data_IF_241741688972
#
_entry.id   IF_241741688972
#
_cell.length_a   1.000
_cell.length_b   1.000
_cell.length_c   1.000
_cell.angle_alpha   90.00
_cell.angle_beta   90.00
_cell.angle_gamma   90.00
#
_symmetry.space_group_name_H-M   'P 1'
#
loop_
_entity.id
_entity.type
_entity.pdbx_description
1 polymer ?
#
# COMPACT_ATOMS: atom_id res chain seq x y z
N UNK A 1 -8.81 -18.13 52.62
CA UNK A 1 -9.01 -18.38 51.10
C UNK A 1 -9.02 -17.46 49.62
N UNK A 2 -9.89 -16.45 50.42
CA UNK A 2 -10.41 -15.33 49.84
C UNK A 2 -9.03 -14.32 49.32
N UNK A 3 -8.28 -13.80 49.96
CA UNK A 3 -6.79 -12.88 49.45
C UNK A 3 -5.79 -13.81 48.98
N UNK A 4 -6.07 -15.40 48.55
CA UNK A 4 -4.97 -15.98 47.29
C UNK A 4 -5.68 -15.74 46.37
N UNK A 5 -6.64 -16.01 46.18
CA UNK A 5 -7.70 -15.53 44.85
C UNK A 5 -7.37 -14.44 44.44
N UNK A 6 -7.34 -13.26 45.33
CA UNK A 6 -7.07 -12.03 44.76
C UNK A 6 -5.72 -11.98 43.80
N UNK A 7 -5.02 -12.50 44.54
CA UNK A 7 -2.99 -12.13 44.01
C UNK A 7 -2.62 -13.58 43.20
N UNK A 8 -3.77 -14.49 42.94
CA UNK A 8 -3.05 -14.97 41.61
C UNK A 8 -3.78 -14.47 40.32
N UNK A 9 -5.17 -14.07 40.43
CA UNK A 9 -5.92 -12.65 39.33
C UNK A 9 -4.72 -11.74 39.31
N UNK A 10 -4.58 -11.02 40.30
CA UNK A 10 -3.49 -10.01 39.47
C UNK A 10 -2.15 -10.48 39.12
N UNK A 11 -1.61 -11.43 39.57
CA UNK A 11 -0.56 -11.94 38.56
C UNK A 11 -1.03 -12.36 37.31
N UNK A 12 -1.97 -13.13 37.15
CA UNK A 12 -2.77 -13.38 35.55
C UNK A 12 -2.68 -12.28 35.23
N UNK A 13 -3.50 -11.43 35.39
CA UNK A 13 -3.70 -9.90 34.98
C UNK A 13 -2.26 -9.18 34.38
N UNK A 14 -1.63 -9.01 35.23
CA UNK A 14 -0.61 -8.64 35.14
C UNK A 14 0.85 -9.44 34.19
N UNK A 15 0.43 -10.64 34.07
CA UNK A 15 1.48 -11.11 33.09
C UNK A 15 1.08 -11.55 31.48
N UNK A 16 -0.83 -11.26 31.52
CA UNK A 16 -1.43 -11.10 30.42
C UNK A 16 -1.80 -9.56 29.62
N UNK A 17 -0.82 -8.80 30.66
CA UNK A 17 -0.48 -7.49 29.88
C UNK A 17 0.82 -7.15 29.82
N UNK A 18 1.31 -8.00 30.40
CA UNK A 18 2.93 -8.35 29.89
C UNK A 18 3.35 -8.69 28.70
N UNK A 19 2.51 -9.90 28.44
CA UNK A 19 2.35 -10.60 26.97
C UNK A 19 1.48 -9.75 25.95
N UNK A 20 1.16 -8.90 26.31
CA UNK A 20 0.67 -7.78 24.98
C UNK A 20 1.50 -6.27 25.04
N UNK A 21 2.88 -6.77 25.21
CA UNK A 21 3.91 -5.06 25.62
C UNK A 21 5.40 -5.74 24.81
N UNK A 22 5.43 -6.82 24.16
CA UNK A 22 6.23 -7.47 23.79
C UNK A 22 6.12 -7.88 22.60
N UNK A 23 6.10 -8.15 21.63
CA UNK A 23 7.59 -7.56 20.97
C UNK A 23 7.24 -6.24 19.73
N UNK A 24 7.72 -5.21 19.58
CA UNK A 24 7.35 -4.86 18.33
C UNK A 24 8.67 -5.24 17.09
N UNK A 25 8.93 -5.76 17.69
CA UNK A 25 10.26 -6.59 16.16
C UNK A 25 9.37 -7.76 15.27
N UNK A 26 9.69 -6.63 14.38
CA UNK A 26 9.00 -7.85 13.36
C UNK A 26 9.69 -8.97 13.03
N UNK A 27 9.54 -9.87 12.85
CA UNK A 27 10.25 -11.39 12.63
C UNK A 27 10.91 -10.95 10.75
N UNK A 28 9.86 -11.03 10.27
CA UNK A 28 9.83 -11.28 8.69
C UNK A 28 9.17 -9.53 8.55
N UNK A 29 10.21 -9.28 7.35
CA UNK A 29 9.48 -8.23 6.44
C UNK A 29 8.97 -9.13 4.98
N UNK A 30 8.12 -8.48 4.57
CA UNK A 30 7.03 -8.66 3.03
C UNK A 30 7.45 -7.95 2.40
N UNK A 31 6.96 -8.93 1.03
CA UNK A 31 7.21 -8.09 -0.38
C UNK A 31 5.89 -8.72 -1.24
N UNK A 32 5.72 -8.06 -2.52
CA UNK A 32 5.11 -8.62 -3.50
C UNK A 32 5.67 -8.55 -4.63
N UNK A 33 6.04 -9.64 -5.47
CA UNK A 33 6.43 -9.80 -6.90
C UNK A 33 5.30 -10.39 -7.80
N UNK A 34 4.87 -9.00 -8.80
CA UNK A 34 3.86 -9.80 -9.97
C UNK A 34 4.64 -9.30 -11.30
N UNK A 35 3.92 -10.22 -11.93
CA UNK A 35 4.35 -10.38 -13.38
C UNK A 35 3.38 -10.30 -14.45
N UNK A 36 2.77 -9.33 -15.40
CA UNK A 36 1.62 -9.29 -16.83
C UNK A 36 2.46 -9.41 -17.59
N UNK A 37 2.16 -9.95 -18.57
CA UNK A 37 2.05 -10.04 -19.79
C UNK A 37 0.84 -9.57 -20.62
N UNK A 38 1.28 -8.49 -21.50
CA UNK A 38 0.23 -8.32 -22.64
C UNK A 38 -0.87 -6.97 -22.24
N UNK A 39 -0.90 -6.82 -21.24
CA UNK A 39 -2.40 -5.92 -20.42
C UNK A 39 -2.19 -4.86 -19.84
N UNK A 40 -2.55 -3.83 -19.30
CA UNK A 40 -2.92 -2.95 -18.35
C UNK A 40 -3.24 -3.04 -16.79
N UNK A 41 -2.37 -2.97 -15.95
CA UNK A 41 -2.79 -3.80 -14.84
C UNK A 41 -2.50 -2.83 -13.47
N UNK A 42 -2.85 -2.54 -12.40
CA UNK A 42 -2.71 -2.13 -11.35
C UNK A 42 -2.79 -3.26 -10.07
N UNK A 43 -2.09 -2.94 -9.48
CA UNK A 43 -1.95 -3.97 -7.83
C UNK A 43 -2.07 -3.53 -6.75
N UNK A 44 -3.13 -3.60 -6.17
CA UNK A 44 -3.84 -3.10 -4.92
C UNK A 44 -3.53 -4.11 -3.96
N UNK A 45 -3.34 -3.68 -2.37
CA UNK A 45 -2.83 -4.31 -0.96
C UNK A 45 -3.77 -3.69 -0.53
N UNK A 46 -5.09 -4.40 0.58
CA UNK A 46 -6.05 -3.83 1.23
C UNK A 46 -7.00 -3.00 0.40
N UNK A 47 -7.23 -2.75 -1.00
CA UNK A 47 -7.73 -1.61 -1.33
C UNK A 47 -7.12 -0.97 -1.89
N UNK A 48 -5.81 -0.56 -1.43
CA UNK A 48 -5.20 0.47 -1.39
C UNK A 48 -4.09 0.28 -2.86
N UNK A 49 -3.82 1.39 -3.68
CA UNK A 49 -2.83 1.09 -5.17
C UNK A 49 -1.96 1.22 -5.13
N UNK A 50 -0.85 0.18 -5.11
CA UNK A 50 0.45 0.37 -5.19
C UNK A 50 1.40 0.21 -6.25
N UNK A 51 0.48 0.03 -7.34
CA UNK A 51 1.32 0.29 -8.81
C UNK A 51 0.13 0.04 -9.56
N UNK A 52 0.64 0.99 -10.87
CA UNK A 52 -0.44 1.37 -11.88
C UNK A 52 0.07 1.28 -13.23
N UNK A 53 0.25 0.38 -13.91
CA UNK A 53 0.36 0.69 -15.52
C UNK A 53 -0.58 0.52 -16.41
N UNK A 54 -0.81 1.99 -16.62
CA UNK A 54 -1.81 2.22 -17.76
C UNK A 54 -1.80 1.73 -19.19
N UNK A 55 -0.69 1.16 -19.93
CA UNK A 55 -0.20 0.83 -20.90
C UNK A 55 -0.19 -0.74 -20.96
N UNK A 56 -0.62 -1.68 -21.50
CA UNK A 56 -0.16 -3.19 -21.83
C UNK A 56 1.07 -3.33 -22.18
N UNK A 57 2.17 -3.64 -20.95
CA UNK A 57 3.12 -4.13 -21.12
C UNK A 57 3.71 -5.25 -20.39
N UNK A 58 5.28 -5.89 -20.32
CA UNK A 58 5.66 -6.72 -19.78
C UNK A 58 6.17 -6.54 -19.48
N UNK A 59 6.15 -6.62 -18.02
CA UNK A 59 7.12 -6.82 -17.07
C UNK A 59 6.65 -7.61 -15.23
N UNK A 60 7.75 -7.33 -14.70
CA UNK A 60 8.27 -8.32 -13.68
C UNK A 60 8.69 -7.26 -12.39
N UNK A 61 7.76 -7.20 -11.45
CA UNK A 61 8.04 -6.02 -10.33
C UNK A 61 7.92 -6.32 -9.21
N UNK A 62 8.83 -6.15 -8.04
CA UNK A 62 8.87 -5.98 -6.60
C UNK A 62 8.85 -5.06 -5.71
N UNK A 63 8.33 -5.19 -4.68
CA UNK A 63 7.80 -3.73 -4.29
C UNK A 63 7.88 -4.49 -2.68
N UNK A 64 7.81 -3.67 -1.23
CA UNK A 64 7.83 -4.05 -0.44
C UNK A 64 6.33 -3.77 0.23
N UNK A 65 5.79 -4.74 1.02
CA UNK A 65 4.76 -4.08 1.91
C UNK A 65 4.48 -5.12 2.95
N UNK A 66 5.26 -4.83 4.19
CA UNK A 66 5.02 -5.35 5.28
C UNK A 66 4.24 -4.13 5.88
N UNK A 67 4.38 -3.03 6.23
CA UNK A 67 3.41 -1.59 6.25
C UNK A 67 2.23 -1.65 5.50
N UNK A 68 1.51 -2.86 4.80
CA UNK A 68 0.46 -2.81 4.49
C UNK A 68 -0.05 -4.64 4.71
N UNK A 69 0.67 -5.02 5.60
CA UNK A 69 -0.18 -6.35 5.98
C UNK A 69 -0.17 -6.51 7.34
N UNK A 70 -1.57 -6.68 7.65
CA UNK A 70 -1.54 -7.01 9.33
C UNK A 70 -1.58 -8.23 10.01
N UNK A 71 -1.57 -8.35 11.00
CA UNK A 71 -1.95 -9.74 11.64
C UNK A 71 -3.14 -10.58 11.31
N UNK A 72 -3.29 -11.58 10.84
CA UNK A 72 -4.52 -12.55 10.40
C UNK A 72 -5.25 -12.46 9.02
N UNK A 73 -6.07 -11.91 8.44
CA UNK A 73 -6.45 -11.75 7.08
C UNK A 73 -6.26 -10.75 6.51
N UNK A 74 -5.89 -11.09 5.15
CA UNK A 74 -5.52 -10.33 4.75
C UNK A 74 -5.96 -10.36 3.16
N UNK A 75 -5.67 -8.92 2.06
CA UNK A 75 -6.11 -9.54 0.57
C UNK A 75 -5.18 -8.69 -0.19
N UNK A 76 -4.93 -9.20 -1.47
CA UNK A 76 -4.16 -8.33 -2.59
C UNK A 76 -5.43 -8.72 -3.66
N UNK A 77 -5.29 -7.46 -4.47
CA UNK A 77 -6.05 -7.24 -6.03
C UNK A 77 -5.36 -7.46 -6.83
N UNK A 78 -5.38 -7.69 -7.88
CA UNK A 78 -4.51 -7.75 -8.94
C UNK A 78 -5.79 -7.54 -10.13
N UNK A 79 -5.23 -6.22 -10.72
CA UNK A 79 -7.08 -5.85 -11.54
C UNK A 79 -6.14 -5.45 -13.02
N UNK A 80 -7.15 -5.87 -13.90
CA UNK A 80 -6.77 -5.94 -15.34
C UNK A 80 -8.06 -5.12 -16.38
N UNK A 81 -7.44 -3.83 -17.38
CA UNK A 81 -8.34 -3.80 -18.37
C UNK A 81 -8.45 -4.66 -19.67
N UNK A 82 -9.60 -4.86 -19.59
CA UNK A 82 -10.38 -6.05 -21.13
C UNK A 82 -10.36 -5.65 -22.40
N UNK A 83 -9.83 -5.94 -23.52
CA UNK A 83 -10.12 -5.62 -24.61
C UNK A 83 -10.79 -7.88 -24.91
N UNK A 84 -9.23 -8.50 -25.10
CA UNK A 84 -9.54 -10.03 -24.95
C UNK A 84 -7.89 -10.15 -24.88
N UNK A 85 -8.24 -11.24 -24.23
CA UNK A 85 -7.00 -11.89 -23.69
C UNK A 85 -6.07 -12.83 -24.86
N UNK A 86 -5.29 -12.51 -25.17
CA UNK A 86 -3.99 -13.17 -26.14
C UNK A 86 -4.19 -15.04 -25.19
N UNK A 87 -3.68 -15.82 -26.36
CA UNK A 87 -3.18 -16.99 -25.60
C UNK A 87 -1.73 -17.10 -24.43
N UNK A 88 -1.08 -16.22 -24.94
CA UNK A 88 0.20 -16.22 -23.37
C UNK A 88 -0.03 -15.17 -22.43
N UNK A 89 -1.00 -14.88 -22.32
CA UNK A 89 -1.61 -13.50 -21.36
C UNK A 89 -1.50 -14.33 -20.08
N UNK A 90 -0.98 -14.15 -19.26
CA UNK A 90 -0.42 -14.90 -18.27
C UNK A 90 -0.33 -13.34 -17.07
N UNK A 91 -1.18 -14.22 -15.48
CA UNK A 91 -0.90 -13.20 -14.62
C UNK A 91 -0.11 -13.91 -13.11
N UNK A 92 1.11 -13.32 -12.78
CA UNK A 92 1.71 -14.32 -11.16
C UNK A 92 1.54 -13.25 -10.44
N UNK A 93 1.51 -13.33 -9.40
CA UNK A 93 1.33 -13.10 -8.05
C UNK A 93 2.41 -13.91 -7.10
N UNK A 94 3.61 -13.51 -6.68
CA UNK A 94 4.05 -14.02 -5.66
C UNK A 94 4.24 -12.92 -4.33
N UNK A 95 3.87 -14.06 -3.17
CA UNK A 95 4.35 -13.34 -1.91
C UNK A 95 5.77 -13.45 -1.37
N UNK A 96 6.27 -12.54 -0.73
CA UNK A 96 7.54 -12.60 -0.79
C UNK A 96 7.89 -12.46 0.84
N UNK A 97 9.35 -13.55 1.73
CA UNK A 97 9.10 -13.01 2.84
C UNK A 97 10.87 -12.86 3.39
N UNK A 98 11.47 -12.16 4.11
CA UNK A 98 12.46 -11.89 4.55
C UNK A 98 12.85 -11.36 5.84
N UNK A 99 13.81 -11.60 6.26
CA UNK A 99 14.77 -11.59 7.71
C UNK A 99 14.79 -9.69 7.80
N UNK A 100 14.71 -9.09 8.53
CA UNK A 100 15.30 -7.66 8.70
C UNK A 100 16.55 -7.96 8.55
N UNK A 101 16.84 -6.89 7.77
CA UNK A 101 18.86 -7.05 7.61
C UNK A 101 19.26 -7.69 6.42
N UNK A 102 17.94 -8.40 5.77
CA UNK A 102 18.54 -9.33 4.44
C UNK A 102 18.30 -8.28 3.77
N UNK A 103 18.74 -8.81 2.09
CA UNK A 103 18.36 -7.81 1.11
C UNK A 103 17.33 -8.65 0.17
N UNK A 104 16.50 -7.83 0.33
CA UNK A 104 15.19 -8.53 -0.70
C UNK A 104 15.05 -8.39 -2.00
N UNK A 105 16.21 -8.36 -2.57
CA UNK A 105 16.86 -8.46 -3.91
C UNK A 105 16.88 -10.10 -4.12
N UNK A 106 17.66 -10.67 -2.67
CA UNK A 106 18.64 -12.01 -3.26
C UNK A 106 18.28 -12.76 -2.21
N UNK A 107 17.67 -12.35 -1.07
CA UNK A 107 17.73 -13.54 -0.30
C UNK A 107 16.33 -13.14 0.01
N UNK A 108 15.08 -12.55 -0.47
CA UNK A 108 13.51 -13.21 -0.17
C UNK A 108 13.29 -14.36 -0.80
N UNK A 109 12.12 -14.66 0.38
CA UNK A 109 12.10 -16.53 -0.04
C UNK A 109 10.70 -16.00 -0.52
N UNK A 110 10.25 -17.03 -1.60
CA UNK A 110 8.81 -16.76 -1.51
C UNK A 110 7.50 -17.78 -1.05
N UNK A 111 6.99 -16.96 -0.10
CA UNK A 111 5.78 -17.85 0.64
C UNK A 111 5.03 -18.75 -0.13
N UNK A 112 3.81 -18.20 -1.20
CA UNK A 112 3.49 -18.63 -2.39
C UNK A 112 3.54 -17.58 -3.35
N UNK A 113 2.98 -18.94 -4.69
CA UNK A 113 2.80 -18.06 -5.89
C UNK A 113 1.31 -18.65 -6.36
N UNK A 114 0.48 -17.57 -6.78
CA UNK A 114 -1.08 -17.17 -7.85
C UNK A 114 -0.22 -17.27 -9.26
N UNK A 115 -0.92 -18.06 -10.13
CA UNK A 115 -1.05 -17.64 -11.73
C UNK A 115 -2.42 -18.21 -11.87
N UNK A 116 -2.28 -17.26 -13.04
CA UNK A 116 -3.61 -17.04 -13.99
C UNK A 116 -3.53 -16.91 -14.90
N UNK A 117 -3.46 -18.13 -15.96
CA UNK A 117 -3.54 -18.25 -17.56
C UNK A 117 -4.68 -17.60 -18.25
N UNK A 118 -4.87 -16.19 -18.47
CA UNK A 118 -5.81 -15.58 -18.99
C UNK A 118 -6.42 -15.93 -20.19
N UNK A 119 -4.97 -16.14 -20.95
CA UNK A 119 -5.25 -16.77 -22.66
C UNK A 119 -5.80 -17.91 -22.51
N UNK A 120 -6.08 -18.92 -22.22
CA UNK A 120 -6.48 -20.33 -21.53
C UNK A 120 -7.98 -20.21 -21.32
N UNK A 121 -8.92 -20.73 -22.04
CA UNK A 121 -10.62 -21.02 -22.27
C UNK A 121 -10.49 -21.30 -20.87
N UNK A 122 -11.36 -20.88 -19.82
CA UNK A 122 -11.93 -21.58 -18.76
C UNK A 122 -11.03 -21.64 -17.38
N UNK A 123 -9.96 -20.52 -17.57
CA UNK A 123 -8.73 -20.86 -16.74
C UNK A 123 -9.46 -20.18 -15.74
N UNK A 124 -8.67 -21.37 -14.50
CA UNK A 124 -8.64 -20.64 -13.08
C UNK A 124 -7.26 -20.09 -12.41
N UNK A 125 -7.47 -19.12 -11.80
CA UNK A 125 -6.09 -18.73 -10.42
C UNK A 125 -5.59 -20.20 -9.96
N UNK A 126 -4.63 -20.34 -10.22
CA UNK A 126 -3.57 -21.77 -9.34
C UNK A 126 -2.82 -21.10 -8.30
N UNK A 127 -3.06 -21.87 -7.21
CA UNK A 127 -1.57 -21.56 -6.25
C UNK A 127 -0.84 -22.56 -6.77
N UNK A 128 0.61 -22.51 -6.98
CA UNK A 128 1.58 -23.05 -7.82
C UNK A 128 3.05 -23.42 -7.15
N UNK A 129 3.02 -22.39 -5.94
CA UNK A 129 3.97 -23.02 -4.98
C UNK A 129 3.32 -22.09 -4.00
N UNK A 130 3.93 -23.40 -2.46
CA UNK A 130 3.78 -22.69 -0.38
C UNK A 130 4.64 -23.24 -0.19
N UNK A 131 5.67 -22.39 0.45
CA UNK A 131 6.47 -22.78 1.58
C UNK A 131 5.45 -23.16 2.65
N UNK A 132 5.29 -23.97 2.84
CA UNK A 132 4.41 -24.50 4.44
C UNK A 132 4.92 -23.49 6.18
N UNK A 133 6.33 -23.49 5.72
CA UNK A 133 6.80 -22.46 6.95
C UNK A 133 6.69 -21.25 6.88
N UNK A 134 6.66 -20.63 5.96
CA UNK A 134 6.18 -19.09 5.49
C UNK A 134 5.48 -18.42 6.30
N UNK A 135 5.61 -17.05 7.32
CA UNK A 135 4.36 -16.75 7.58
C UNK A 135 3.23 -16.23 7.51
N UNK A 136 3.44 -15.94 5.66
CA UNK A 136 2.27 -15.36 5.04
C UNK A 136 1.78 -17.11 3.97
N UNK A 137 0.70 -17.38 4.27
CA UNK A 137 -0.25 -18.23 4.08
C UNK A 137 -1.64 -18.01 2.64
N UNK A 138 -1.54 -18.83 1.92
CA UNK A 138 -2.66 -18.35 1.03
C UNK A 138 -4.01 -18.98 1.65
N UNK A 139 -5.18 -18.32 1.08
CA UNK A 139 -6.25 -19.12 1.38
C UNK A 139 -6.92 -19.45 -0.37
N UNK A 140 -5.97 -20.77 -0.36
CA UNK A 140 -5.99 -21.35 -1.37
C UNK A 140 -7.55 -21.41 -1.91
N UNK A 141 -8.58 -21.99 -1.23
CA UNK A 141 -10.30 -21.92 -1.82
C UNK A 141 -10.98 -20.88 -1.90
N UNK A 142 -10.64 -19.60 -1.65
CA UNK A 142 -11.10 -18.26 -1.99
C UNK A 142 -10.21 -17.42 -2.72
N UNK A 143 -8.95 -17.90 -3.31
CA UNK A 143 -8.30 -17.46 -4.55
C UNK A 143 -9.40 -17.68 -5.89
N UNK A 144 -9.74 -16.52 -6.48
CA UNK A 144 -10.58 -16.17 -7.12
C UNK A 144 -10.20 -15.38 -8.24
N UNK A 145 -10.93 -15.31 -9.85
CA UNK A 145 -10.54 -14.40 -10.86
C UNK A 145 -11.94 -13.95 -11.08
N UNK A 146 -12.23 -12.74 -10.85
CA UNK A 146 -13.78 -12.32 -11.18
C UNK A 146 -13.73 -11.73 -13.10
N UNK A 147 -14.58 -11.89 -13.20
CA UNK A 147 -14.86 -11.17 -14.52
C UNK A 147 -15.76 -10.01 -14.41
N UNK A 148 -15.41 -8.73 -14.61
CA UNK A 148 -16.52 -7.92 -14.60
C UNK A 148 -16.35 -7.08 -16.24
N UNK A 149 -17.56 -5.81 -15.87
CA UNK A 149 -17.90 -5.23 -17.18
C UNK A 149 -16.79 -4.48 -17.84
N UNK A 150 -15.81 -3.43 -17.07
CA UNK A 150 -14.51 -3.10 -17.51
C UNK A 150 -13.20 -3.33 -16.75
N UNK A 151 -13.33 -4.11 -15.48
CA UNK A 151 -12.21 -4.36 -14.92
C UNK A 151 -12.27 -5.60 -14.56
N UNK A 152 -11.12 -6.66 -14.87
CA UNK A 152 -11.20 -8.45 -14.37
C UNK A 152 -10.39 -7.97 -12.93
N UNK A 153 -10.39 -8.94 -12.48
CA UNK A 153 -9.74 -8.87 -11.07
C UNK A 153 -9.19 -9.97 -10.78
N UNK A 154 -7.86 -10.17 -10.09
CA UNK A 154 -7.48 -11.34 -9.53
C UNK A 154 -7.93 -11.13 -8.06
N UNK A 155 -8.40 -11.62 -7.21
CA UNK A 155 -8.18 -11.75 -5.93
C UNK A 155 -7.66 -12.86 -5.13
N UNK A 156 -6.21 -12.52 -4.01
CA UNK A 156 -5.54 -13.33 -3.39
C UNK A 156 -5.67 -13.32 -1.65
N UNK A 157 -6.04 -13.32 -1.24
CA UNK A 157 -6.35 -13.77 0.01
C UNK A 157 -5.84 -14.63 0.67
N UNK A 158 -4.88 -13.90 1.77
CA UNK A 158 -3.87 -14.87 2.63
C UNK A 158 -4.21 -13.98 4.12
N UNK A 159 -3.89 -15.32 4.75
CA UNK A 159 -3.17 -14.91 6.67
C UNK A 159 -1.53 -14.87 6.49
N UNK A 160 -1.93 -13.58 6.94
CA UNK A 160 -0.29 -13.48 8.20
C UNK A 160 -0.38 -14.10 9.45
N UNK A 161 0.46 -14.83 9.71
CA UNK A 161 0.26 -15.80 11.28
C UNK A 161 1.64 -14.81 12.55
N UNK A 162 1.79 -13.92 11.95
CA UNK A 162 3.08 -13.29 12.64
C UNK A 162 2.47 -12.14 13.42
N UNK A 163 2.74 -12.17 14.30
CA UNK A 163 2.46 -10.84 15.26
C UNK A 163 2.66 -9.32 14.28
N UNK A 164 1.81 -8.64 14.10
CA UNK A 164 2.36 -7.13 13.61
C UNK A 164 1.76 -5.96 14.05
N UNK A 165 2.84 -5.12 14.40
CA UNK A 165 2.34 -3.39 14.74
C UNK A 165 0.71 -3.54 13.67
N UNK A 166 0.08 -2.42 14.73
CA UNK A 166 -1.89 -1.89 14.10
C UNK A 166 -1.15 -0.80 13.10
N UNK A 167 -0.82 -0.94 11.92
CA UNK A 167 -0.78 0.37 11.27
C UNK A 167 -2.11 1.52 11.12
N UNK A 168 -1.59 2.61 10.95
CA UNK A 168 -2.21 3.56 11.02
C UNK A 168 -3.33 3.60 9.67
N UNK A 169 -3.62 3.30 9.20
CA UNK A 169 -4.69 2.66 7.98
C UNK A 169 -5.53 1.72 8.48
N UNK A 170 -5.34 0.92 9.51
CA UNK A 170 -6.68 0.10 10.32
C UNK A 170 -6.97 0.73 11.44
N UNK A 171 -6.77 1.62 12.04
CA UNK A 171 -6.79 2.98 12.94
C UNK A 171 -7.49 4.20 12.39
N UNK A 172 -7.82 4.43 11.24
CA UNK A 172 -8.19 5.99 10.91
C UNK A 172 -9.70 5.74 11.21
N UNK A 173 -10.94 6.67 11.07
CA UNK A 173 -11.61 6.85 11.34
C UNK A 173 -12.59 6.62 10.03
N UNK A 174 -13.64 5.40 10.24
CA UNK A 174 -14.49 5.22 8.63
C UNK A 174 -15.19 6.47 8.27
N UNK A 175 -14.32 6.59 6.90
CA UNK A 175 -15.06 7.57 6.21
C UNK A 175 -16.38 7.48 4.98
N UNK A 176 -16.69 8.37 4.75
CA UNK A 176 -17.77 8.46 3.83
C UNK A 176 -17.86 8.90 3.09
N UNK A 177 -18.31 7.97 1.63
CA UNK A 177 -18.02 8.68 0.23
C UNK A 177 -19.60 9.66 0.34
N UNK A 178 -19.15 11.35 0.45
CA UNK A 178 -19.99 12.57 0.19
C UNK A 178 -18.77 13.56 -0.23
N UNK A 179 -19.46 14.47 -0.24
CA UNK A 179 -18.73 15.90 -0.76
C UNK A 179 -18.14 16.37 0.70
N UNK A 180 -18.67 16.41 1.94
CA UNK A 180 -18.21 16.69 3.37
C UNK A 180 -16.63 16.43 3.47
N UNK A 181 -16.55 14.56 3.22
CA UNK A 181 -15.45 14.45 3.06
C UNK A 181 -14.32 14.71 1.90
N UNK A 182 -14.48 14.93 0.91
CA UNK A 182 -13.88 15.30 -0.37
C UNK A 182 -13.82 16.49 -0.19
N UNK A 183 -14.28 17.50 0.45
CA UNK A 183 -14.19 18.77 0.40
C UNK A 183 -12.92 19.08 1.20
N UNK A 184 -13.34 18.32 2.77
CA UNK A 184 -11.89 18.22 3.75
C UNK A 184 -10.99 17.68 3.38
N UNK A 185 -10.95 16.76 2.44
CA UNK A 185 -9.88 16.28 2.37
C UNK A 185 -8.70 16.94 0.90
N UNK A 186 -9.67 17.42 -0.08
CA UNK A 186 -9.58 18.49 -1.29
C UNK A 186 -8.59 19.86 -0.20
N UNK A 187 -9.28 20.51 0.85
CA UNK A 187 -8.44 21.43 1.39
C UNK A 187 -7.28 20.97 1.98
N UNK A 188 -6.75 20.02 2.24
CA UNK A 188 -5.96 19.15 3.23
C UNK A 188 -4.80 18.72 1.66
N UNK A 189 -5.19 18.43 0.95
CA UNK A 189 -4.29 18.52 -0.48
C UNK A 189 -4.13 20.12 -1.06
N UNK A 190 -4.82 21.10 -0.59
CA UNK A 190 -4.17 22.70 -1.01
C UNK A 190 -3.34 23.01 0.04
N UNK A 191 -3.27 22.26 1.12
CA UNK A 191 -2.26 23.22 1.87
C UNK A 191 -0.65 21.91 1.39
N UNK A 192 -1.14 21.08 1.16
CA UNK A 192 0.05 19.83 0.93
C UNK A 192 0.66 20.84 -0.55
N UNK A 193 0.12 21.40 -1.26
CA UNK A 193 0.20 22.05 -2.54
C UNK A 193 0.93 23.73 -2.79
N UNK A 194 0.24 23.77 -1.54
CA UNK A 194 1.12 25.73 -1.22
C UNK A 194 2.35 25.35 -0.68
N UNK A 195 2.51 24.09 0.39
CA UNK A 195 3.78 23.82 1.07
C UNK A 195 4.85 23.96 -0.32
N UNK A 196 4.07 22.63 -1.19
CA UNK A 196 5.36 22.14 -2.03
C UNK A 196 5.39 24.06 -2.97
N UNK A 197 4.61 24.84 -3.33
CA UNK A 197 4.84 26.19 -3.88
C UNK A 197 5.65 26.67 -3.23
N UNK A 198 5.50 26.38 -1.85
CA UNK A 198 6.83 27.10 -0.85
C UNK A 198 8.32 27.00 -0.55
N UNK A 199 8.24 25.74 -1.21
CA UNK A 199 9.62 24.91 -1.24
C UNK A 199 9.92 24.66 0.41
N UNK A 200 8.22 24.55 0.91
CA UNK A 200 8.73 23.61 2.58
C UNK A 200 8.84 22.70 2.87
N UNK A 201 10.18 21.85 2.56
CA UNK A 201 10.39 20.82 2.97
C UNK A 201 10.33 19.59 4.00
N UNK A 202 10.67 20.91 5.56
CA UNK A 202 10.59 19.92 6.90
C UNK A 202 9.00 20.32 7.17
N UNK A 203 8.29 20.83 6.67
CA UNK A 203 6.71 20.87 6.30
C UNK A 203 5.97 19.99 6.37
N UNK A 204 6.46 19.53 4.85
CA UNK A 204 6.14 18.68 4.18
C UNK A 204 6.65 16.89 4.97
N UNK A 205 7.65 17.01 5.40
CA UNK A 205 8.14 16.11 5.72
C UNK A 205 7.74 15.96 7.31
N UNK A 206 7.15 16.83 7.72
CA UNK A 206 6.43 16.77 9.04
C UNK A 206 4.92 16.22 8.71
N UNK A 207 3.83 16.73 7.60
CA UNK A 207 2.81 16.07 7.60
C UNK A 207 3.62 14.74 7.23
N UNK A 208 3.99 14.59 6.73
CA UNK A 208 4.31 13.00 6.16
C UNK A 208 5.39 11.88 7.79
N UNK A 209 5.07 12.13 8.67
CA UNK A 209 5.58 11.52 9.98
C UNK A 209 5.24 10.37 10.27
N UNK A 210 3.89 10.53 10.43
CA UNK A 210 3.21 9.32 10.59
C UNK A 210 3.59 8.07 9.56
N UNK A 211 3.61 8.54 8.05
CA UNK A 211 4.05 7.53 7.10
C UNK A 211 5.36 6.97 7.27
N UNK A 212 6.19 7.91 7.56
CA UNK A 212 8.07 7.67 7.75
C UNK A 212 8.25 7.16 8.90
N UNK A 213 7.30 6.70 10.10
CA UNK A 213 7.68 6.10 11.35
C UNK A 213 7.51 4.75 10.69
N UNK A 214 5.83 4.72 10.28
CA UNK A 214 5.79 3.38 9.91
C UNK A 214 6.87 2.51 8.55
N UNK A 215 7.30 3.40 7.91
CA UNK A 215 7.96 2.91 7.06
C UNK A 215 9.57 2.53 7.10
N UNK A 216 9.93 3.30 8.58
CA UNK A 216 10.86 3.08 9.38
C UNK A 216 11.21 1.44 10.09
N UNK A 217 9.92 1.61 11.00
CA UNK A 217 9.74 0.23 11.08
C UNK A 217 9.38 -1.49 10.28
N UNK A 218 8.56 -0.88 9.32
CA UNK A 218 8.10 -2.06 8.16
C UNK A 218 9.10 -2.42 8.02
N UNK A 219 10.56 -1.89 6.79
CA UNK A 219 11.86 -1.71 6.84
C UNK A 219 13.36 -1.94 7.78
N UNK A 220 12.76 -1.91 8.81
CA UNK A 220 13.80 -2.14 10.12
C UNK A 220 15.14 -0.91 10.07
N UNK A 221 14.81 0.00 9.21
CA UNK A 221 15.81 1.03 8.83
C UNK A 221 15.15 2.41 9.73
N UNK A 222 16.13 3.49 10.65
CA UNK A 222 16.36 3.88 10.88
C UNK A 222 15.76 5.47 10.78
N UNK A 223 14.61 6.05 11.20
CA UNK A 223 13.82 6.62 10.54
C UNK A 223 14.29 8.09 10.29
N UNK A 224 15.38 8.27 10.33
CA UNK A 224 16.18 9.90 10.37
C UNK A 224 16.06 9.51 8.97
N UNK A 225 16.82 8.20 8.02
CA UNK A 225 17.28 7.49 6.89
C UNK A 225 15.93 7.87 5.91
N UNK A 226 15.07 7.19 6.67
CA UNK A 226 14.03 6.96 5.91
C UNK A 226 13.15 8.61 5.22
N UNK A 227 13.38 9.04 6.46
CA UNK A 227 12.73 10.96 6.70
C UNK A 227 13.67 11.79 5.52
N UNK A 228 14.86 11.33 5.12
CA UNK A 228 15.68 11.63 4.30
C UNK A 228 15.35 11.45 2.69
N UNK A 229 15.23 9.95 2.52
CA UNK A 229 14.88 9.10 1.05
C UNK A 229 13.62 9.70 0.73
N UNK A 230 12.37 10.00 1.60
CA UNK A 230 11.19 10.77 1.31
C UNK A 230 11.01 12.00 1.48
N UNK A 231 12.29 12.85 1.31
CA UNK A 231 12.39 14.17 0.89
C UNK A 231 11.95 14.66 -0.21
N UNK A 232 11.56 15.83 -0.38
CA UNK A 232 11.40 16.70 -1.72
C UNK A 232 11.88 17.38 -2.31
N UNK A 233 13.21 17.84 -1.62
CA UNK A 233 14.44 18.60 -2.21
C UNK A 233 14.60 18.78 -3.72
N UNK A 234 14.48 16.86 -4.03
CA UNK A 234 14.84 17.29 -5.43
C UNK A 234 13.80 18.28 -6.39
N UNK A 235 12.70 18.23 -5.98
CA UNK A 235 11.67 19.15 -6.61
C UNK A 235 12.32 20.61 -6.27
N UNK A 236 13.10 20.73 -5.20
CA UNK A 236 12.78 22.14 -5.25
C UNK A 236 14.57 23.14 -5.71
N UNK A 237 15.68 22.08 -5.72
CA UNK A 237 16.85 22.52 -6.00
C UNK A 237 16.84 22.36 -7.43
N UNK A 238 15.91 22.17 -7.99
CA UNK A 238 16.05 21.57 -9.75
C UNK A 238 14.71 22.48 -10.00
N UNK A 239 14.54 23.49 -9.82
CA UNK A 239 13.13 23.87 -10.55
C UNK A 239 13.71 24.38 -12.47
N UNK A 240 14.28 23.98 -12.88
CA UNK A 240 14.79 24.14 -13.89
C UNK A 240 14.68 22.61 -14.91
N UNK A 241 14.28 21.84 -13.80
CA UNK A 241 14.00 20.26 -14.27
C UNK A 241 12.70 20.10 -14.17
N UNK A 242 12.24 20.53 -12.35
CA UNK A 242 10.82 20.00 -12.47
C UNK A 242 9.82 21.66 -11.81
N UNK A 243 8.25 21.66 -12.47
CA UNK A 243 8.04 22.51 -12.18
C UNK A 243 6.61 22.20 -11.29
N UNK A 244 5.79 22.65 -10.68
CA UNK A 244 5.00 22.21 -9.82
C UNK A 244 3.51 22.84 -10.85
N UNK A 245 3.07 21.81 -11.06
CA UNK A 245 1.48 22.64 -11.78
C UNK A 245 0.53 23.11 -10.80
N UNK A 246 -0.24 23.94 -11.45
CA UNK A 246 -1.29 24.61 -10.82
C UNK A 246 -2.49 23.34 -10.24
N UNK A 247 -2.92 23.77 -9.13
CA UNK A 247 -4.14 23.06 -8.63
C UNK A 247 -4.99 22.74 -9.18
N UNK A 248 -5.30 21.53 -9.74
CA UNK A 248 -6.45 21.53 -10.26
C UNK A 248 -8.04 22.19 -10.04
N UNK A 249 -8.48 22.65 -10.77
CA UNK A 249 -10.18 23.41 -10.87
C UNK A 249 -11.09 22.40 -10.73
N UNK A 250 -10.85 21.18 -11.55
CA UNK A 250 -11.72 20.40 -12.11
C UNK A 250 -12.50 19.16 -10.57
N UNK A 251 -13.70 19.04 -10.79
CA UNK A 251 -14.19 18.22 -9.30
C UNK A 251 -12.97 17.05 -9.25
N UNK A 252 -12.34 16.80 -7.50
CA UNK A 252 -11.62 15.43 -7.70
C UNK A 252 -12.66 14.33 -7.02
N UNK A 253 -12.29 13.39 -7.86
CA UNK A 253 -12.64 12.15 -7.47
C UNK A 253 -12.42 11.55 -6.11
N UNK A 254 -12.88 11.21 -4.89
CA UNK A 254 -12.86 10.49 -3.69
C UNK A 254 -12.70 9.53 -3.93
N UNK A 255 -11.54 8.70 -3.60
CA UNK A 255 -11.71 7.09 -3.32
C UNK A 255 -11.13 6.89 -1.96
N UNK A 256 -11.88 5.39 -1.75
CA UNK A 256 -11.98 4.91 -0.13
C UNK A 256 -11.13 3.84 -0.33
N UNK A 257 -10.41 3.20 0.29
CA UNK A 257 -9.90 1.74 0.59
C UNK A 257 -9.54 1.37 2.26
N UNK A 258 -9.58 0.02 2.20
CA UNK A 258 -9.07 -0.45 3.78
C UNK A 258 -10.20 -0.11 4.41
N UNK A 259 -11.54 -1.22 4.33
CA UNK A 259 -12.53 -0.54 4.54
C UNK A 259 -12.83 0.60 4.99
N UNK A 260 -13.21 2.02 4.02
CA UNK A 260 -13.16 3.13 3.85
C UNK A 260 -12.41 3.99 5.27
N UNK A 261 -11.05 3.25 5.26
CA UNK A 261 -10.28 4.08 6.22
C UNK A 261 -9.30 4.94 5.69
N UNK A 262 -8.63 4.60 4.67
CA UNK A 262 -8.00 5.35 3.87
C UNK A 262 -8.39 6.24 2.48
N UNK A 263 -8.39 7.19 2.55
CA UNK A 263 -8.94 7.94 1.41
C UNK A 263 -7.53 8.62 0.56
N UNK A 264 -7.69 9.04 -1.03
CA UNK A 264 -7.10 9.69 -1.58
C UNK A 264 -7.46 10.51 -2.79
N UNK A 265 -7.66 11.50 -3.06
CA UNK A 265 -8.29 12.04 -4.48
C UNK A 265 -7.58 11.70 -5.48
N UNK A 266 -8.27 11.72 -6.87
CA UNK A 266 -7.67 11.65 -8.12
C UNK A 266 -8.47 13.08 -8.75
N UNK A 267 -7.87 13.17 -9.82
CA UNK A 267 -8.60 13.78 -10.99
C UNK A 267 -8.97 12.73 -11.67
N UNK A 268 -9.47 13.58 -13.62
CA UNK A 268 -9.71 12.60 -14.53
C UNK A 268 -8.83 11.35 -14.57
N UNK A 269 -9.62 10.13 -14.25
CA UNK A 269 -8.76 8.52 -14.01
C UNK A 269 -8.02 8.85 -13.26
N UNK A 270 -6.88 7.90 -12.85
CA UNK A 270 -6.09 7.81 -11.93
C UNK A 270 -5.17 9.01 -11.65
N UNK A 271 -5.22 10.28 -12.39
CA UNK A 271 -3.64 11.26 -12.10
C UNK A 271 -4.18 11.62 -10.89
N UNK A 272 -3.21 12.66 -10.27
CA UNK A 272 -3.40 12.89 -9.37
C UNK A 272 -3.48 14.27 -9.29
N UNK A 273 -3.87 15.31 -7.66
CA UNK A 273 -3.99 16.65 -7.63
C UNK A 273 -2.39 16.88 -7.67
N UNK A 274 -1.44 16.66 -6.93
CA UNK A 274 -0.11 17.62 -6.84
C UNK A 274 1.27 16.67 -7.79
N UNK A 275 1.10 17.44 -8.75
CA UNK A 275 2.28 17.28 -10.31
C UNK A 275 3.16 17.84 -10.40
N UNK A 276 4.51 17.30 -10.68
CA UNK A 276 5.46 18.02 -11.34
C UNK A 276 5.89 18.07 -12.91
N UNK A 277 5.31 18.76 -13.92
CA UNK A 277 5.98 18.58 -15.03
C UNK A 277 7.62 18.46 -15.19
N UNK A 278 8.05 18.24 -16.16
CA UNK A 278 9.53 17.79 -16.18
C UNK A 278 9.33 18.73 -17.56
N UNK A 279 10.53 20.12 -17.43
CA UNK A 279 10.59 21.07 -18.21
C UNK A 279 11.35 20.88 -19.50
N UNK A 280 11.60 19.57 -19.76
CA UNK A 280 12.20 19.22 -21.16
C UNK A 280 11.98 18.31 -21.76
N UNK A 281 10.79 17.58 -21.33
CA UNK A 281 9.93 16.69 -21.56
C UNK A 281 8.36 16.10 -21.41
N UNK A 282 7.88 17.19 -22.60
CA UNK A 282 6.41 17.21 -22.90
C UNK A 282 5.43 15.86 -22.59
N UNK A 283 4.73 16.20 -21.98
CA UNK A 283 3.87 14.90 -21.08
C UNK A 283 4.61 14.14 -20.20
N UNK A 284 5.74 14.41 -19.57
CA UNK A 284 5.74 13.33 -18.42
C UNK A 284 6.16 14.60 -17.38
N UNK A 285 5.63 13.49 -16.09
CA UNK A 285 5.76 14.33 -14.80
C UNK A 285 5.53 13.34 -13.68
N UNK A 286 6.20 14.15 -12.34
CA UNK A 286 6.52 13.20 -11.50
C UNK A 286 5.20 13.46 -10.63
N UNK A 287 4.71 12.61 -10.01
CA UNK A 287 3.13 12.03 -9.36
C UNK A 287 3.66 12.04 -8.03
N UNK A 288 2.94 12.64 -6.74
CA UNK A 288 2.59 12.91 -5.62
C UNK A 288 1.72 12.45 -5.56
N UNK A 289 1.62 11.04 -4.33
CA UNK A 289 0.28 10.44 -4.39
C UNK A 289 -0.02 9.59 -2.77
N UNK A 290 -0.22 10.58 -2.24
CA UNK A 290 -0.48 10.58 -0.87
C UNK A 290 -1.30 9.87 -0.47
N UNK A 291 -1.64 8.85 0.68
CA UNK A 291 -2.89 8.36 0.77
C UNK A 291 -3.42 8.95 2.60
N UNK A 292 -4.16 9.29 3.19
CA UNK A 292 -4.66 9.78 3.89
C UNK A 292 -5.68 8.67 5.18
N UNK A 293 -5.34 8.70 6.40
CA UNK A 293 -6.32 8.34 7.08
C UNK A 293 -6.88 9.69 7.76
N UNK A 294 -8.27 9.92 8.18
CA UNK A 294 -8.81 11.25 9.33
C UNK A 294 -8.48 10.35 10.86
N UNK A 295 -7.77 10.82 11.94
CA UNK A 295 -7.69 10.67 13.26
C UNK A 295 -8.22 11.72 14.05
N UNK A 296 -9.05 11.71 15.11
CA UNK A 296 -9.33 12.53 15.77
C UNK A 296 -9.85 14.22 15.21
N UNK A 297 -10.66 13.72 13.60
CA UNK A 297 -10.55 15.35 13.20
C UNK A 297 -9.41 15.72 12.29
N UNK A 298 -8.32 15.27 12.26
CA UNK A 298 -7.35 15.80 11.52
C UNK A 298 -7.20 14.80 10.55
N UNK A 299 -6.49 15.24 9.21
CA UNK A 299 -5.94 13.79 7.84
C UNK A 299 -4.00 14.04 8.28
N UNK A 300 -3.88 12.70 8.04
CA UNK A 300 -2.35 12.24 8.30
C UNK A 300 -1.92 11.66 7.27
N UNK A 301 -0.92 11.51 6.66
CA UNK A 301 -0.67 10.76 5.20
C UNK A 301 -0.25 9.44 6.15
N UNK A 302 -0.72 8.29 5.56
CA UNK A 302 -0.37 7.30 6.01
C UNK A 302 0.54 6.84 4.60
N UNK A 303 0.42 7.03 3.75
CA UNK A 303 1.28 5.97 2.61
C UNK A 303 1.63 7.45 1.46
#
# INVERSE_FOLDING_TARGET
MKPLIALILSLLLGMGAQAMAKSTDIDYQYGVRWSVNGFESSLYVQGIMLDFTGVPSNFDRRQPITEYTKNGNNVIDLHTWRYEYDPDHEIKVSLLYWEPGQNPNTEAHTAFEVVMRLGEEGAKPEVVSIDPEAPLQPQQNAVRFDIGENIDSLHIPFTNRQPMPTWCWEEGDVLRDNEATRDSLTHEYRRLHALFAEGNNDALLAAASTRTKELALASGTPEAYVRHRYSYTMYFDNPELYQLNDFPEEPLTLNLAADNRVAWLTTEGVQVPIRFNHVHEEGVSSKVRPYFIRRNGQWEICR
#
